data_IF_656511944242
#
_entry.id   IF_656511944242
#
_cell.length_a   1.000
_cell.length_b   1.000
_cell.length_c   1.000
_cell.angle_alpha   90.00
_cell.angle_beta   90.00
_cell.angle_gamma   90.00
#
_symmetry.space_group_name_H-M   'P 1'
#
loop_
_entity.id
_entity.type
_entity.pdbx_description
1 polymer ?
#
# COMPACT_ATOMS: atom_id res chain seq x y z
N UNK A 1 -71.59 -39.39 -17.97
CA UNK A 1 -71.27 -39.11 -16.69
C UNK A 1 -69.49 -38.75 -15.95
N UNK A 2 -69.20 -38.01 -16.17
CA UNK A 2 -67.96 -37.04 -16.26
C UNK A 2 -67.76 -36.77 -14.55
N UNK A 3 -66.52 -37.31 -13.79
CA UNK A 3 -66.53 -36.84 -12.90
C UNK A 3 -64.65 -36.48 -12.51
N UNK A 4 -65.00 -35.30 -12.39
CA UNK A 4 -63.48 -34.63 -12.34
C UNK A 4 -63.06 -34.73 -10.56
N UNK A 5 -62.03 -34.64 -10.03
CA UNK A 5 -61.18 -35.10 -9.15
C UNK A 5 -60.74 -33.48 -8.46
N UNK A 6 -60.73 -33.32 -7.34
CA UNK A 6 -60.77 -31.75 -6.87
C UNK A 6 -59.43 -31.38 -6.78
N UNK A 7 -58.36 -30.71 -6.94
CA UNK A 7 -57.11 -30.45 -6.98
C UNK A 7 -56.91 -29.76 -5.42
N UNK A 8 -55.95 -30.49 -4.83
CA UNK A 8 -55.74 -30.29 -3.97
C UNK A 8 -54.81 -29.26 -3.57
N UNK A 9 -54.81 -28.20 -3.26
CA UNK A 9 -53.43 -26.70 -3.37
C UNK A 9 -52.95 -26.97 -2.15
N UNK A 10 -51.55 -27.14 -2.56
CA UNK A 10 -50.69 -26.78 -1.97
C UNK A 10 -50.15 -26.22 -1.60
N UNK A 11 -49.87 -25.39 -0.64
CA UNK A 11 -49.65 -23.65 -0.73
C UNK A 11 -47.84 -24.27 -0.08
N UNK A 12 -46.89 -23.87 -0.59
CA UNK A 12 -45.55 -23.96 -0.42
C UNK A 12 -45.55 -23.72 0.62
N UNK A 13 -45.11 -24.06 2.16
CA UNK A 13 -44.28 -23.30 3.27
C UNK A 13 -43.51 -22.92 3.04
N UNK A 14 -43.18 -21.57 2.85
CA UNK A 14 -42.15 -20.49 2.94
C UNK A 14 -42.12 -20.77 4.68
N UNK A 15 -40.84 -22.31 4.78
CA UNK A 15 -39.86 -21.51 5.60
C UNK A 15 -38.95 -20.45 5.59
N UNK A 16 -39.12 -19.29 6.41
CA UNK A 16 -39.34 -18.03 6.65
C UNK A 16 -38.12 -18.46 7.75
N UNK A 17 -36.90 -18.81 7.36
CA UNK A 17 -35.47 -18.68 8.00
C UNK A 17 -35.13 -17.17 7.47
N UNK A 18 -35.45 -16.50 8.53
CA UNK A 18 -34.69 -14.98 8.38
C UNK A 18 -33.28 -15.14 9.14
N UNK A 19 -32.62 -15.47 7.83
CA UNK A 19 -30.75 -15.27 7.47
C UNK A 19 -30.74 -13.84 8.97
N UNK A 20 -30.84 -13.81 9.91
CA UNK A 20 -29.82 -12.89 10.69
C UNK A 20 -28.98 -11.60 9.79
N UNK A 21 -29.95 -11.06 8.78
CA UNK A 21 -29.04 -10.12 8.07
C UNK A 21 -28.01 -9.34 8.08
N UNK A 22 -27.30 -9.77 8.97
CA UNK A 22 -26.31 -8.62 9.44
C UNK A 22 -25.04 -7.88 8.52
N UNK A 23 -25.32 -7.05 7.98
CA UNK A 23 -24.47 -6.45 7.10
C UNK A 23 -23.39 -6.24 7.54
N UNK A 24 -22.06 -7.36 7.41
CA UNK A 24 -21.03 -7.70 7.69
C UNK A 24 -19.95 -6.64 6.55
N UNK A 25 -18.60 -6.50 6.72
CA UNK A 25 -17.86 -6.15 5.37
C UNK A 25 -17.40 -7.20 4.55
N UNK A 26 -17.13 -8.60 5.44
CA UNK A 26 -16.53 -9.53 5.07
C UNK A 26 -17.41 -10.38 3.53
N UNK A 27 -18.86 -9.92 3.29
CA UNK A 27 -19.75 -10.04 2.11
C UNK A 27 -19.32 -9.64 0.98
N UNK A 28 -19.03 -8.46 1.45
CA UNK A 28 -18.63 -7.19 0.33
C UNK A 28 -17.70 -7.08 -0.31
N UNK A 29 -16.57 -7.21 0.59
CA UNK A 29 -14.79 -7.18 0.51
C UNK A 29 -14.43 -8.59 -0.29
N UNK A 30 -15.77 -9.69 -0.53
CA UNK A 30 -15.06 -11.04 -1.14
C UNK A 30 -15.45 -10.78 -2.56
N UNK A 31 -16.57 -10.08 -2.88
CA UNK A 31 -16.70 -9.94 -4.30
C UNK A 31 -15.20 -9.20 -5.19
N UNK A 32 -14.85 -9.73 -6.27
CA UNK A 32 -14.31 -8.67 -7.08
C UNK A 32 -14.63 -7.07 -7.46
N UNK A 33 -15.96 -7.16 -6.69
CA UNK A 33 -16.63 -5.64 -7.10
C UNK A 33 -16.28 -4.52 -6.12
N UNK A 34 -15.63 -4.13 -5.74
CA UNK A 34 -14.90 -3.10 -4.87
C UNK A 34 -14.12 -1.99 -5.15
N UNK A 35 -14.02 -0.98 -4.70
CA UNK A 35 -13.12 0.63 -5.23
C UNK A 35 -11.89 0.28 -4.54
N UNK A 36 -11.49 -0.78 -3.96
CA UNK A 36 -9.91 -0.66 -3.08
C UNK A 36 -8.71 -0.47 -4.29
N UNK A 37 -8.75 -0.53 -5.58
CA UNK A 37 -8.18 -0.44 -6.65
C UNK A 37 -7.89 1.24 -6.87
N UNK A 38 -9.10 1.85 -6.54
CA UNK A 38 -9.73 2.90 -6.96
C UNK A 38 -8.69 4.15 -6.00
N UNK A 39 -9.52 3.34 -4.70
CA UNK A 39 -8.60 4.22 -3.39
C UNK A 39 -7.07 3.84 -3.41
N UNK A 40 -5.90 3.32 -3.59
CA UNK A 40 -5.07 2.81 -4.20
C UNK A 40 -4.38 3.71 -5.01
N UNK A 41 -5.35 3.80 -6.21
CA UNK A 41 -4.61 4.87 -7.31
C UNK A 41 -4.75 6.51 -6.74
N UNK A 42 -5.84 6.59 -6.11
CA UNK A 42 -5.93 8.11 -4.96
C UNK A 42 -5.34 8.30 -4.06
N UNK A 43 -4.53 7.42 -3.19
CA UNK A 43 -3.66 7.12 -2.57
C UNK A 43 -2.19 7.55 -3.20
N UNK A 44 -1.28 6.53 -3.63
CA UNK A 44 -0.93 6.92 -4.71
C UNK A 44 -0.59 8.49 -5.53
N UNK A 45 -1.77 9.11 -5.99
CA UNK A 45 -1.55 10.31 -6.40
C UNK A 45 -1.26 11.39 -5.57
N UNK A 46 -1.97 10.47 -4.08
CA UNK A 46 -1.95 12.04 -2.90
C UNK A 46 -0.66 12.08 -2.61
N UNK A 47 0.01 10.98 -2.53
CA UNK A 47 1.91 10.70 -2.24
C UNK A 47 2.16 11.78 -3.29
N UNK A 48 2.29 11.60 -4.41
CA UNK A 48 3.11 12.24 -5.30
C UNK A 48 2.78 13.25 -5.85
N UNK A 49 1.46 13.95 -5.00
CA UNK A 49 1.11 15.64 -4.99
C UNK A 49 2.01 16.07 -4.40
N UNK A 50 1.99 15.28 -3.06
CA UNK A 50 2.60 15.86 -1.61
C UNK A 50 4.14 15.77 -1.62
N UNK A 51 4.72 14.76 -2.12
CA UNK A 51 6.17 15.32 -2.46
C UNK A 51 6.35 15.81 -4.09
N UNK A 52 5.90 16.31 -5.01
CA UNK A 52 5.34 17.14 -6.23
C UNK A 52 5.39 18.52 -5.40
N UNK A 53 4.75 18.86 -4.62
CA UNK A 53 4.31 20.27 -3.73
C UNK A 53 5.53 20.73 -3.15
N UNK A 54 6.27 19.84 -2.42
CA UNK A 54 7.70 19.67 -1.24
C UNK A 54 8.87 20.09 -2.41
N UNK A 55 9.01 19.45 -3.48
CA UNK A 55 10.02 19.79 -4.61
C UNK A 55 9.98 21.08 -5.27
N UNK A 56 8.78 21.30 -5.31
CA UNK A 56 8.16 22.55 -5.88
C UNK A 56 8.72 23.70 -5.05
N UNK A 57 8.92 23.93 -3.77
CA UNK A 57 8.85 24.42 -2.29
C UNK A 57 7.76 25.16 -2.39
N UNK A 58 5.98 24.60 -2.65
CA UNK A 58 5.01 25.06 -2.51
C UNK A 58 4.24 24.62 -0.87
N UNK A 59 4.93 24.93 -0.08
CA UNK A 59 4.43 24.60 0.98
C UNK A 59 3.15 25.03 1.38
N UNK A 60 2.49 25.69 0.76
CA UNK A 60 1.20 25.59 1.15
C UNK A 60 -0.42 24.83 0.04
N UNK A 61 0.67 24.41 -0.85
CA UNK A 61 0.04 23.08 -1.37
C UNK A 61 0.32 21.76 -1.21
N UNK A 62 1.31 21.51 -0.44
CA UNK A 62 1.84 20.58 0.11
C UNK A 62 1.16 19.09 0.64
N UNK A 63 -0.27 19.87 0.89
CA UNK A 63 -1.07 19.51 2.15
C UNK A 63 -0.23 18.55 3.65
N UNK A 64 0.62 19.59 3.80
CA UNK A 64 0.84 18.94 5.12
C UNK A 64 0.49 19.95 6.20
N UNK A 65 0.46 19.58 7.40
CA UNK A 65 -0.53 19.88 8.49
C UNK A 65 0.01 19.33 9.88
N UNK A 66 0.87 19.89 10.35
CA UNK A 66 0.90 19.91 12.25
C UNK A 66 2.02 18.41 11.82
N UNK A 67 3.12 18.88 10.92
CA UNK A 67 3.75 17.13 10.79
C UNK A 67 3.13 16.05 9.55
N UNK A 68 1.69 16.46 9.35
CA UNK A 68 1.31 14.93 9.22
C UNK A 68 0.66 15.49 7.37
N UNK A 69 0.92 14.48 6.23
CA UNK A 69 0.73 15.01 5.08
C UNK A 69 -0.50 13.75 4.23
N UNK A 70 -1.06 14.48 3.34
CA UNK A 70 -1.52 13.71 2.19
C UNK A 70 -0.84 12.31 1.88
N UNK A 71 0.45 12.54 1.75
CA UNK A 71 1.67 11.23 1.76
C UNK A 71 1.65 9.89 2.87
N UNK A 72 1.64 10.87 4.41
CA UNK A 72 0.99 9.76 5.25
C UNK A 72 -0.07 9.33 5.29
N UNK A 73 -1.26 9.90 4.95
CA UNK A 73 -2.63 9.17 5.33
C UNK A 73 -2.16 8.25 4.13
N UNK A 74 -2.16 8.99 2.73
CA UNK A 74 -2.25 7.94 1.64
C UNK A 74 -1.41 6.31 2.24
N UNK A 75 -0.09 6.55 2.57
CA UNK A 75 0.54 5.31 3.00
C UNK A 75 0.05 4.60 4.19
N UNK A 76 -0.98 5.11 5.01
CA UNK A 76 -1.37 4.25 6.06
C UNK A 76 -2.59 3.32 5.25
N UNK A 77 -3.59 3.96 4.60
CA UNK A 77 -4.00 3.71 3.70
C UNK A 77 -3.87 2.36 3.08
N UNK A 78 -3.07 2.40 2.11
CA UNK A 78 -1.79 1.45 1.07
C UNK A 78 -1.55 0.08 2.04
N UNK A 79 -1.46 0.53 3.21
CA UNK A 79 -0.48 -0.44 4.26
C UNK A 79 -1.37 -0.93 4.34
N UNK A 80 -2.85 -0.76 5.48
CA UNK A 80 -4.20 -1.33 5.30
C UNK A 80 -4.82 -2.21 4.84
N UNK A 81 -4.94 -1.62 3.48
CA UNK A 81 -5.06 -2.24 1.96
C UNK A 81 -4.46 -3.49 2.51
N UNK A 82 -3.33 -3.54 2.38
CA UNK A 82 -2.28 -4.26 2.08
C UNK A 82 -2.75 -5.39 2.77
N UNK A 83 -2.70 -5.36 4.04
CA UNK A 83 -2.67 -6.01 5.28
C UNK A 83 -3.92 -6.66 5.04
N UNK A 84 -4.94 -6.27 4.95
CA UNK A 84 -6.26 -6.83 4.35
C UNK A 84 -6.29 -8.03 3.38
N UNK A 85 -5.97 -7.75 2.59
CA UNK A 85 -5.55 -8.41 0.67
C UNK A 85 -3.85 -9.87 1.03
N UNK A 86 -3.49 -9.20 2.03
CA UNK A 86 -2.46 -10.06 2.20
C UNK A 86 -2.63 -10.85 3.30
N UNK A 87 -3.52 -11.13 4.21
CA UNK A 87 -4.02 -12.15 5.12
C UNK A 87 -4.79 -12.93 4.24
N UNK A 88 -5.73 -12.74 3.46
CA UNK A 88 -6.65 -13.29 2.42
C UNK A 88 -5.24 -14.27 1.77
N UNK A 89 -4.55 -13.23 0.82
CA UNK A 89 -3.81 -13.60 -0.17
C UNK A 89 -2.56 -15.26 0.37
N UNK A 90 -2.25 -15.06 1.56
CA UNK A 90 -1.07 -16.32 2.30
C UNK A 90 -2.06 -17.56 2.96
N UNK A 91 -3.44 -17.35 3.21
CA UNK A 91 -4.18 -18.30 3.76
C UNK A 91 -4.51 -18.89 2.90
N UNK A 92 -4.90 -18.91 1.60
CA UNK A 92 -5.43 -19.32 -0.09
C UNK A 92 -4.27 -19.71 -0.62
N UNK A 93 -2.67 -19.67 -0.42
CA UNK A 93 -1.53 -19.71 -1.05
C UNK A 93 -0.97 -20.58 -0.52
N UNK A 94 -0.02 -21.78 -1.26
CA UNK A 94 1.64 -22.36 -0.51
C UNK A 94 2.05 -21.15 -0.50
N UNK A 95 2.72 -21.51 0.54
CA UNK A 95 4.17 -20.89 0.97
C UNK A 95 5.20 -20.10 0.22
N UNK A 96 5.85 -20.84 -1.30
CA UNK A 96 6.43 -20.74 -2.55
C UNK A 96 5.32 -19.92 -3.27
N UNK A 97 4.55 -20.46 -3.59
CA UNK A 97 3.66 -19.73 -4.43
C UNK A 97 3.05 -18.74 -3.89
N UNK A 98 2.92 -17.96 -2.72
CA UNK A 98 2.64 -16.93 -2.58
C UNK A 98 3.77 -16.03 -2.13
N UNK A 99 4.94 -16.39 -1.60
CA UNK A 99 6.18 -15.46 -2.07
C UNK A 99 6.88 -14.91 -3.48
N UNK A 100 6.31 -16.15 -4.21
CA UNK A 100 6.68 -16.26 -5.85
C UNK A 100 5.73 -14.89 -6.26
N UNK A 101 4.20 -14.79 -5.92
CA UNK A 101 3.32 -13.64 -6.44
C UNK A 101 3.24 -12.41 -5.97
N UNK A 102 4.54 -12.05 -4.83
CA UNK A 102 4.75 -10.63 -4.03
C UNK A 102 6.01 -10.34 -4.63
N UNK A 103 6.90 -11.09 -4.92
CA UNK A 103 8.16 -10.73 -5.24
C UNK A 103 7.90 -10.35 -7.13
N UNK A 104 6.62 -11.23 -7.97
CA UNK A 104 6.57 -10.50 -9.05
C UNK A 104 5.99 -9.40 -9.17
N UNK A 105 4.88 -9.16 -7.92
CA UNK A 105 4.11 -7.35 -8.17
C UNK A 105 5.01 -6.71 -7.82
N UNK A 106 5.96 -6.49 -6.88
CA UNK A 106 6.73 -5.61 -6.61
C UNK A 106 8.41 -5.12 -7.26
N UNK A 107 8.87 -6.57 -7.22
CA UNK A 107 10.56 -6.23 -7.84
C UNK A 107 10.71 -6.09 -9.65
N UNK A 108 9.55 -6.24 -10.07
CA UNK A 108 10.14 -6.40 -11.72
C UNK A 108 10.09 -4.67 -12.03
N UNK A 109 8.92 -4.14 -11.86
CA UNK A 109 8.46 -2.89 -11.69
C UNK A 109 9.73 -1.79 -11.17
N UNK A 110 9.82 -2.07 -9.59
CA UNK A 110 11.00 -1.60 -9.40
C UNK A 110 12.54 -1.28 -10.14
N UNK A 111 12.66 -2.87 -10.52
CA UNK A 111 14.02 -2.97 -11.32
C UNK A 111 13.89 -2.02 -12.62
N UNK A 112 13.19 -1.76 -13.64
CA UNK A 112 12.49 -1.20 -14.62
C UNK A 112 12.41 0.43 -13.98
N UNK A 113 12.25 0.66 -12.96
CA UNK A 113 12.19 2.12 -12.55
C UNK A 113 13.78 2.59 -11.99
N UNK A 114 14.29 1.59 -11.43
CA UNK A 114 15.40 2.12 -11.18
C UNK A 114 16.19 2.59 -12.23
N UNK A 115 16.14 1.38 -13.05
CA UNK A 115 17.26 1.73 -14.98
C UNK A 115 16.03 2.45 -15.70
N UNK A 116 15.00 3.30 -15.69
CA UNK A 116 14.72 4.17 -16.09
C UNK A 116 15.54 5.61 -15.20
N UNK A 117 15.65 5.40 -14.22
CA UNK A 117 15.86 6.97 -13.18
C UNK A 117 17.42 6.78 -13.22
N UNK A 118 18.37 5.59 -13.48
CA UNK A 118 19.75 5.86 -13.62
C UNK A 118 20.41 6.07 -15.11
N UNK A 119 18.93 5.24 -15.78
CA UNK A 119 20.05 5.71 -17.22
C UNK A 119 18.99 6.70 -18.37
N UNK A 120 18.01 7.05 -17.68
CA UNK A 120 17.76 7.97 -18.74
C UNK A 120 17.21 9.35 -18.02
N UNK A 121 16.45 9.10 -16.98
CA UNK A 121 16.52 10.50 -16.11
C UNK A 121 17.56 11.04 -15.64
N UNK A 122 18.32 10.54 -15.18
CA UNK A 122 19.86 11.44 -14.50
C UNK A 122 20.90 11.76 -15.71
N UNK A 123 20.93 11.20 -16.97
CA UNK A 123 22.27 12.00 -17.97
C UNK A 123 20.90 12.68 -18.39
N UNK A 124 19.93 13.09 -18.51
CA UNK A 124 19.09 14.17 -18.37
C UNK A 124 19.33 14.81 -17.64
N UNK A 125 19.54 14.70 -16.19
CA UNK A 125 19.78 15.50 -14.99
C UNK A 125 21.07 16.56 -15.20
N UNK A 126 22.11 15.41 -15.65
CA UNK A 126 23.19 15.35 -15.21
C UNK A 126 23.83 16.87 -16.73
N UNK A 127 23.10 16.43 -17.61
CA UNK A 127 23.67 17.30 -18.88
C UNK A 127 22.87 18.85 -18.45
N UNK A 128 21.60 18.66 -18.26
CA UNK A 128 20.83 20.25 -18.00
C UNK A 128 20.84 20.60 -16.84
N UNK A 129 21.35 20.17 -15.19
CA UNK A 129 20.41 20.90 -14.08
C UNK A 129 21.99 21.13 -13.44
N UNK A 130 22.83 19.94 -13.28
CA UNK A 130 24.12 20.33 -12.49
C UNK A 130 25.30 20.61 -12.74
N UNK A 131 25.56 20.15 -13.77
CA UNK A 131 26.86 20.01 -14.37
C UNK A 131 26.90 20.59 -16.06
N UNK A 132 26.62 21.53 -16.56
CA UNK A 132 26.52 21.85 -17.91
C UNK A 132 27.74 21.79 -18.30
N UNK A 133 28.03 21.45 -19.76
CA UNK A 133 29.41 21.21 -20.09
C UNK A 133 30.02 19.73 -19.62
N UNK A 134 29.65 18.71 -18.68
CA UNK A 134 30.54 17.68 -18.53
C UNK A 134 30.32 16.39 -19.20
N UNK A 135 30.77 15.95 -20.08
CA UNK A 135 30.14 14.85 -20.73
C UNK A 135 29.40 13.54 -19.78
N UNK A 136 29.16 12.78 -20.45
CA UNK A 136 28.55 11.81 -20.28
C UNK A 136 29.22 10.80 -19.71
N UNK A 137 30.28 10.59 -19.81
CA UNK A 137 31.91 9.60 -19.40
C UNK A 137 32.03 9.56 -18.20
N UNK A 138 31.98 11.19 -17.65
CA UNK A 138 32.24 11.51 -16.34
C UNK A 138 30.84 10.91 -15.42
N UNK A 139 29.29 10.80 -15.77
CA UNK A 139 28.49 10.31 -15.01
C UNK A 139 28.27 9.23 -14.57
N UNK A 140 29.46 7.73 -15.76
CA UNK A 140 28.94 6.77 -16.01
C UNK A 140 30.36 6.46 -14.99
N UNK A 141 31.48 6.97 -14.56
CA UNK A 141 32.50 6.79 -13.75
C UNK A 141 32.30 7.66 -12.89
N UNK A 142 31.61 8.65 -12.05
CA UNK A 142 31.23 8.98 -11.35
C UNK A 142 31.24 7.99 -9.56
N UNK A 143 32.24 8.31 -8.80
CA UNK A 143 32.03 7.78 -7.54
C UNK A 143 30.33 6.65 -6.89
N UNK A 144 29.20 8.32 -7.01
CA UNK A 144 28.07 7.69 -7.22
C UNK A 144 27.74 7.03 -8.69
N UNK A 145 28.20 6.13 -8.78
CA UNK A 145 27.58 5.60 -10.62
C UNK A 145 26.23 5.26 -10.65
N UNK A 146 25.54 5.28 -11.76
CA UNK A 146 24.29 4.81 -11.86
C UNK A 146 23.85 3.23 -11.93
N UNK A 147 24.92 2.65 -12.35
CA UNK A 147 25.26 0.95 -12.10
C UNK A 147 24.99 0.49 -10.49
N UNK A 148 25.97 1.29 -9.70
CA UNK A 148 26.04 1.23 -7.84
C UNK A 148 24.26 1.86 -7.84
N UNK A 149 23.87 3.00 -7.83
CA UNK A 149 22.12 3.41 -8.06
C UNK A 149 21.21 1.90 -7.97
N UNK A 150 21.43 1.46 -8.96
CA UNK A 150 20.23 0.24 -9.29
C UNK A 150 20.92 -1.24 -8.68
N UNK A 151 21.86 -1.03 -8.44
CA UNK A 151 22.63 -2.46 -7.54
C UNK A 151 22.22 -2.94 -6.48
N UNK A 152 22.61 -1.12 -5.27
CA UNK A 152 22.28 -1.07 -4.26
C UNK A 152 20.50 -0.72 -4.00
N UNK A 153 19.57 -0.43 -4.75
CA UNK A 153 18.29 0.20 -4.44
C UNK A 153 17.53 -1.76 -4.76
N UNK A 154 17.72 -2.32 -5.75
CA UNK A 154 17.28 -3.41 -6.68
C UNK A 154 16.88 -4.43 -5.62
N UNK A 155 17.60 -4.79 -4.22
CA UNK A 155 17.45 -5.85 -3.37
C UNK A 155 16.29 -5.17 -2.46
N UNK A 156 16.28 -4.06 -2.61
CA UNK A 156 15.37 -3.60 -1.05
C UNK A 156 15.54 -3.80 0.63
N UNK A 157 17.23 -3.61 0.88
CA UNK A 157 17.35 -4.68 1.94
C UNK A 157 17.74 -3.29 2.84
N UNK A 158 17.74 -2.12 2.39
CA UNK A 158 18.24 -1.24 3.11
C UNK A 158 17.10 0.27 3.10
N UNK A 159 16.14 0.46 4.10
CA UNK A 159 15.08 1.77 4.12
C UNK A 159 15.81 2.70 3.81
N UNK A 160 16.92 3.03 3.99
CA UNK A 160 18.12 4.24 4.28
C UNK A 160 18.82 4.46 2.58
N UNK A 161 18.77 3.35 1.55
CA UNK A 161 19.15 3.27 0.43
C UNK A 161 18.50 4.51 -0.65
N UNK A 162 17.88 4.58 -0.11
CA UNK A 162 16.99 6.22 -0.86
C UNK A 162 17.67 7.67 -0.81
N UNK A 163 18.79 6.96 0.09
CA UNK A 163 19.62 8.55 -0.21
C UNK A 163 20.80 8.17 -0.83
N UNK A 164 21.17 7.09 -1.80
CA UNK A 164 22.03 7.04 -2.85
C UNK A 164 21.54 8.01 -3.82
N UNK A 165 22.61 8.92 -3.82
CA UNK A 165 22.88 10.20 -4.71
C UNK A 165 23.29 9.49 -6.13
N UNK A 166 22.48 9.71 -7.25
CA UNK A 166 23.17 9.51 -8.29
C UNK A 166 24.11 10.93 -8.80
N UNK A 167 25.43 11.00 -9.22
CA UNK A 167 26.12 12.11 -9.57
C UNK A 167 25.24 12.75 -10.42
N UNK A 168 25.28 13.95 -10.33
CA UNK A 168 24.10 14.99 -10.59
C UNK A 168 22.56 15.28 -10.18
N UNK A 169 22.28 14.40 -9.32
CA UNK A 169 21.16 14.98 -8.58
C UNK A 169 21.26 16.53 -7.79
N UNK A 170 20.06 17.06 -8.32
CA UNK A 170 20.12 18.77 -7.76
C UNK A 170 20.35 18.89 -6.43
N UNK A 171 21.36 19.52 -5.97
CA UNK A 171 21.47 20.03 -4.70
C UNK A 171 19.98 20.48 -4.13
N UNK A 172 18.91 19.56 -4.02
CA UNK A 172 17.70 19.95 -2.87
C UNK A 172 17.42 19.67 -1.94
N UNK A 173 16.53 20.11 -1.12
CA UNK A 173 16.01 19.56 0.32
C UNK A 173 15.74 18.37 0.21
N UNK A 174 15.88 17.47 -0.97
CA UNK A 174 15.19 16.55 -1.00
C UNK A 174 16.35 15.97 -1.86
N UNK A 175 17.57 14.87 -1.76
CA UNK A 175 18.67 14.76 -2.04
C UNK A 175 18.32 13.23 -2.95
N UNK A 176 17.27 12.73 -2.44
CA UNK A 176 16.96 11.46 -3.17
C UNK A 176 16.28 11.09 -4.56
N UNK A 177 16.72 10.44 -5.71
CA UNK A 177 15.88 10.49 -6.59
C UNK A 177 14.51 9.73 -6.28
N UNK A 178 14.49 8.89 -5.60
CA UNK A 178 13.39 8.11 -5.00
C UNK A 178 12.92 8.07 -3.84
N UNK A 179 12.48 9.05 -2.45
CA UNK A 179 11.85 8.58 -1.52
C UNK A 179 10.40 7.70 -1.36
N UNK A 180 10.00 7.50 -2.58
CA UNK A 180 8.88 6.37 -2.35
C UNK A 180 9.52 4.79 -1.80
N UNK A 181 10.69 4.35 -2.44
CA UNK A 181 11.66 3.05 -2.44
C UNK A 181 11.45 2.64 -0.94
N UNK A 182 11.55 3.77 0.16
CA UNK A 182 12.15 3.09 1.24
C UNK A 182 10.70 2.63 1.83
N UNK A 183 9.55 2.56 1.76
CA UNK A 183 8.44 1.88 2.44
C UNK A 183 8.13 0.82 1.81
N UNK A 184 9.02 0.67 0.07
CA UNK A 184 8.91 -0.85 0.12
C UNK A 184 10.09 -1.81 0.57
N UNK A 185 10.59 -1.67 1.57
CA UNK A 185 11.50 -2.30 2.64
C UNK A 185 10.32 -2.92 3.46
N UNK A 186 9.64 -2.03 4.05
CA UNK A 186 8.30 -2.14 5.27
C UNK A 186 7.70 -3.67 4.71
N UNK A 187 7.19 -3.07 3.26
CA UNK A 187 6.27 -3.66 2.93
C UNK A 187 6.57 -5.44 2.51
N UNK A 188 7.51 -5.56 2.17
CA UNK A 188 8.39 -6.92 1.90
C UNK A 188 8.56 -7.36 3.32
N UNK A 189 9.07 -6.77 4.26
CA UNK A 189 9.40 -7.28 5.43
C UNK A 189 8.29 -7.85 6.14
N UNK A 190 7.00 -7.24 5.98
CA UNK A 190 5.52 -7.54 6.29
C UNK A 190 4.70 -8.73 5.35
N UNK A 191 5.19 -8.80 4.14
CA UNK A 191 4.64 -10.27 2.97
C UNK A 191 5.78 -11.30 4.44
N UNK A 192 6.85 -11.26 4.90
CA UNK A 192 7.43 -12.34 5.35
C UNK A 192 7.19 -12.75 6.69
N UNK A 193 6.40 -11.21 7.49
CA UNK A 193 6.44 -11.92 9.17
C UNK A 193 4.77 -12.02 8.68
N UNK A 194 3.94 -11.59 7.93
CA UNK A 194 2.62 -12.49 7.43
C UNK A 194 2.73 -13.94 6.98
N UNK A 195 4.08 -14.25 6.12
CA UNK A 195 4.13 -15.79 5.66
C UNK A 195 4.86 -16.43 7.26
N UNK A 196 5.46 -16.25 7.70
CA UNK A 196 6.23 -16.73 9.22
C UNK A 196 4.61 -17.01 10.08
N UNK A 197 3.90 -16.01 10.37
CA UNK A 197 2.42 -15.93 11.01
C UNK A 197 1.54 -17.34 10.11
N UNK A 198 1.51 -17.17 8.96
CA UNK A 198 0.80 -18.45 8.92
C UNK A 198 1.46 -19.28 8.66
N UNK A 199 3.11 -19.84 8.64
CA UNK A 199 2.87 -20.72 8.59
C UNK A 199 3.17 -21.37 10.03
N UNK A 200 3.67 -20.42 11.52
CA UNK A 200 3.71 -20.84 12.34
C UNK A 200 1.76 -21.49 13.12
N UNK A 201 1.37 -20.97 12.05
CA UNK A 201 0.00 -20.94 12.60
C UNK A 201 -0.93 -19.94 13.42
N UNK A 202 0.14 -18.57 13.61
CA UNK A 202 -0.79 -17.23 14.45
C UNK A 202 -1.87 -16.89 13.79
N UNK A 203 -1.90 -17.06 12.47
CA UNK A 203 -3.43 -16.66 11.53
C UNK A 203 -4.72 -17.59 11.88
N UNK A 204 -4.84 -18.65 12.43
CA UNK A 204 -5.50 -19.53 13.01
C UNK A 204 -6.39 -19.25 14.19
N UNK A 205 -5.17 -18.43 15.03
CA UNK A 205 -5.75 -18.56 16.39
C UNK A 205 -5.90 -17.31 16.38
N UNK A 206 -6.87 -16.32 15.57
CA UNK A 206 -7.35 -14.99 15.54
C UNK A 206 -7.36 -14.26 16.59
N UNK A 207 -7.33 -14.55 18.13
CA UNK A 207 -7.32 -14.00 19.39
C UNK A 207 -5.77 -13.45 19.63
N UNK A 208 -4.92 -14.53 19.13
CA UNK A 208 -3.14 -14.21 19.59
C UNK A 208 -2.74 -13.13 18.27
N UNK A 209 -3.25 -13.34 16.93
CA UNK A 209 -3.28 -12.55 16.46
C UNK A 209 -3.40 -11.05 16.54
N UNK A 210 -4.88 -10.74 17.22
CA UNK A 210 -5.50 -9.67 17.70
C UNK A 210 -4.50 -9.30 18.54
N UNK A 211 -3.89 -9.83 19.43
CA UNK A 211 -3.26 -9.37 20.94
C UNK A 211 -1.81 -9.04 20.43
N UNK A 212 -1.04 -10.07 19.40
CA UNK A 212 0.00 -8.96 18.81
C UNK A 212 0.17 -8.08 18.03
N UNK A 213 -1.07 -7.47 17.67
CA UNK A 213 -1.76 -6.13 16.89
C UNK A 213 -1.79 -5.67 17.51
N UNK A 214 -2.76 -5.29 19.31
CA UNK A 214 -2.85 -4.74 19.70
C UNK A 214 -1.18 -4.47 20.50
N UNK A 215 -0.47 -4.78 21.02
CA UNK A 215 0.95 -4.73 21.87
C UNK A 215 1.67 -4.24 20.53
N UNK A 216 1.41 -4.77 19.13
CA UNK A 216 2.28 -3.56 18.37
C UNK A 216 1.75 -2.19 18.40
N UNK A 217 0.61 -2.02 18.24
CA UNK A 217 0.13 -0.57 18.59
C UNK A 217 0.26 -0.03 19.75
N UNK A 218 0.14 -1.28 21.21
CA UNK A 218 0.07 -0.05 22.19
C UNK A 218 1.89 0.15 22.37
N UNK A 219 2.85 -0.64 21.88
CA UNK A 219 4.23 -0.55 21.49
C UNK A 219 4.45 1.26 20.77
N UNK A 220 3.99 1.19 19.67
CA UNK A 220 4.27 2.23 18.71
C UNK A 220 3.35 3.76 19.60
N UNK A 221 2.20 3.28 20.17
CA UNK A 221 2.22 4.43 21.25
C UNK A 221 2.92 4.77 22.43
N UNK A 222 3.27 3.81 23.08
CA UNK A 222 4.66 4.22 24.08
C UNK A 222 5.95 5.02 23.40
N UNK A 223 6.41 4.67 22.09
CA UNK A 223 7.92 5.08 21.42
C UNK A 223 7.40 6.88 21.08
N UNK A 224 5.98 6.91 20.73
CA UNK A 224 5.55 8.10 20.54
C UNK A 224 5.33 8.94 21.44
N UNK A 225 4.83 8.51 22.45
CA UNK A 225 4.37 9.41 23.93
C UNK A 225 5.89 9.53 24.76
N UNK A 226 6.75 8.83 24.11
CA UNK A 226 8.45 8.65 24.96
C UNK A 226 9.47 9.15 24.38
N UNK A 227 9.62 9.69 23.66
CA UNK A 227 10.76 10.10 22.27
C UNK A 227 12.08 9.77 23.30
N UNK A 228 12.70 9.48 24.11
CA UNK A 228 13.96 9.07 24.34
C UNK A 228 13.98 7.62 24.06
N UNK A 229 13.35 6.76 24.41
CA UNK A 229 12.77 5.14 23.83
C UNK A 229 13.22 5.07 22.19
N UNK A 230 12.96 5.90 21.44
CA UNK A 230 13.56 6.43 19.79
C UNK A 230 14.64 5.99 19.80
N UNK A 231 15.76 6.80 20.31
CA UNK A 231 17.03 6.92 20.23
C UNK A 231 18.01 6.12 20.61
N UNK A 232 17.42 5.58 21.85
CA UNK A 232 18.08 4.11 22.11
C UNK A 232 17.90 2.89 21.50
N UNK A 233 16.63 2.65 20.88
CA UNK A 233 16.60 1.53 19.87
C UNK A 233 16.85 1.86 18.37
N UNK A 234 17.30 2.46 18.58
CA UNK A 234 17.67 2.88 16.54
C UNK A 234 19.42 2.16 16.24
N UNK A 235 19.67 1.37 17.30
CA UNK A 235 20.74 0.72 16.96
C UNK A 235 20.41 -0.81 15.86
N UNK A 236 19.61 -1.12 15.19
CA UNK A 236 19.28 -1.64 14.13
C UNK A 236 19.96 -0.78 12.87
N UNK A 237 21.00 -1.15 12.40
CA UNK A 237 21.45 -0.45 11.36
C UNK A 237 20.78 -0.60 9.57
N UNK A 238 19.53 -1.39 10.43
CA UNK A 238 18.30 -2.35 9.40
C UNK A 238 17.19 -1.73 8.82
N UNK A 239 16.73 -0.35 9.60
CA UNK A 239 14.97 0.27 9.76
C UNK A 239 15.50 0.36 10.84
N UNK A 240 14.23 1.93 10.77
CA UNK A 240 14.03 2.72 11.76
C UNK A 240 13.45 1.78 12.83
N UNK A 241 13.21 1.93 13.99
CA UNK A 241 12.18 0.95 14.61
C UNK A 241 10.67 1.96 14.90
N UNK A 242 10.53 2.62 14.74
CA UNK A 242 9.44 3.94 14.98
C UNK A 242 8.74 3.18 13.02
N UNK A 243 9.44 3.21 12.84
CA UNK A 243 8.54 2.90 11.15
C UNK A 243 8.16 1.71 10.83
N UNK A 244 9.13 0.97 11.41
CA UNK A 244 8.71 -0.66 11.72
C UNK A 244 7.23 -0.73 12.46
N UNK A 245 7.29 0.03 13.58
CA UNK A 245 6.14 -0.13 14.62
C UNK A 245 4.86 0.77 14.38
N UNK A 246 4.81 1.57 13.13
CA UNK A 246 3.87 2.66 12.64
C UNK A 246 3.27 1.85 11.47
N UNK A 247 4.21 1.46 10.92
CA UNK A 247 3.69 0.35 8.98
C UNK A 247 3.14 -0.94 9.91
N UNK A 248 3.92 -1.48 10.59
CA UNK A 248 3.28 -3.17 10.95
C UNK A 248 1.56 -2.99 12.10
N UNK A 249 1.88 -1.87 12.73
CA UNK A 249 0.31 -1.61 13.40
C UNK A 249 -0.61 -1.25 12.16
N UNK A 250 -0.42 -0.19 11.18
CA UNK A 250 -1.43 -0.65 10.41
C UNK A 250 -1.75 -1.54 9.76
N UNK A 251 -0.75 -2.11 9.56
CA UNK A 251 -1.18 -3.21 8.44
C UNK A 251 -1.52 -4.47 9.01
N UNK A 252 -1.45 -5.04 10.10
CA UNK A 252 -1.61 -5.65 11.46
C UNK A 252 -3.15 -5.50 11.75
N UNK A 253 -3.54 -3.95 11.98
CA UNK A 253 -4.74 -3.79 11.64
C UNK A 253 -5.89 -4.22 10.38
N UNK A 254 -5.35 -4.05 9.84
CA UNK A 254 -5.71 -4.55 7.88
C UNK A 254 -6.01 -6.01 8.36
N UNK A 255 -4.98 -6.79 8.78
CA UNK A 255 -5.00 -8.49 8.65
C UNK A 255 -5.98 -8.66 9.57
N UNK A 256 -6.04 -7.84 10.49
CA UNK A 256 -7.22 -7.90 11.71
C UNK A 256 -8.58 -7.88 11.22
N UNK A 257 -8.80 -6.70 10.25
CA UNK A 257 -10.30 -6.72 9.65
C UNK A 257 -10.57 -8.07 8.76
N UNK A 258 -9.65 -8.56 8.23
CA UNK A 258 -9.81 -9.62 7.00
C UNK A 258 -9.86 -10.87 7.88
N UNK A 259 -9.46 -11.26 9.40
CA UNK A 259 -10.11 -12.26 10.04
C UNK A 259 -10.86 -12.52 10.88
N UNK A 260 -11.31 -11.47 10.96
CA UNK A 260 -12.69 -10.78 11.80
C UNK A 260 -13.57 -10.26 10.70
N UNK A 261 -13.55 -10.06 9.43
CA UNK A 261 -14.29 -9.83 8.34
C UNK A 261 -15.82 -9.78 8.38
N UNK A 262 -16.00 -11.46 9.39
CA UNK A 262 -17.59 -11.92 9.38
C UNK A 262 -18.25 -11.63 10.41
N UNK A 263 -17.32 -10.98 10.96
CA UNK A 263 -17.61 -9.85 12.76
C UNK A 263 -18.28 -8.68 12.51
N UNK A 264 -17.33 -8.00 11.64
CA UNK A 264 -17.05 -7.05 11.87
C UNK A 264 -17.97 -5.91 10.56
N UNK A 265 -18.97 -5.21 12.06
CA UNK A 265 -20.52 -4.66 10.98
C UNK A 265 -20.51 -3.56 9.68
N UNK A 266 -20.97 -3.90 8.48
CA UNK A 266 -21.04 -2.79 7.12
C UNK A 266 -21.87 -1.64 7.61
N UNK A 267 -21.35 -0.99 8.72
CA UNK A 267 -21.58 0.50 9.45
C UNK A 267 -21.20 1.73 9.04
N UNK A 268 -21.99 2.98 8.25
CA UNK A 268 -21.54 4.01 8.22
C UNK A 268 -21.43 4.80 9.44
N UNK A 269 -21.89 4.79 10.30
CA UNK A 269 -21.73 5.79 11.28
C UNK A 269 -20.13 5.35 12.19
N UNK A 270 -19.76 3.90 12.27
CA UNK A 270 -18.67 3.24 12.44
C UNK A 270 -17.36 3.98 11.49
N UNK A 271 -17.71 3.71 10.70
CA UNK A 271 -16.31 4.68 9.77
C UNK A 271 -16.18 5.71 9.51
N UNK A 272 -17.34 6.92 10.08
CA UNK A 272 -17.10 8.48 9.87
C UNK A 272 -17.00 7.91 11.51
N UNK A 273 -17.09 7.68 13.03
CA UNK A 273 -16.24 7.50 13.81
C UNK A 273 -15.10 7.56 13.85
N UNK A 274 -14.51 6.42 12.94
CA UNK A 274 -13.21 6.01 12.92
C UNK A 274 -12.28 6.83 12.23
N UNK A 275 -13.31 7.83 11.52
CA UNK A 275 -12.48 8.78 10.17
C UNK A 275 -12.53 10.34 11.17
N UNK A 276 -13.36 10.17 11.82
CA UNK A 276 -13.31 11.41 13.11
C UNK A 276 -12.39 11.39 13.89
N UNK A 277 -11.80 10.13 14.70
CA UNK A 277 -10.56 10.02 15.45
C UNK A 277 -9.32 9.55 15.04
N UNK A 278 -9.35 9.51 13.76
CA UNK A 278 -8.27 9.54 12.88
C UNK A 278 -7.92 11.55 12.43
N UNK A 279 -8.93 12.15 12.06
CA UNK A 279 -8.89 13.59 11.98
C UNK A 279 -8.67 14.07 13.06
N UNK A 280 -9.13 13.90 14.64
CA UNK A 280 -8.46 14.07 15.60
C UNK A 280 -6.66 13.81 15.88
N UNK A 281 -6.42 13.41 15.47
CA UNK A 281 -4.71 12.78 15.09
C UNK A 281 -4.08 14.22 14.36
N UNK A 282 -5.15 14.56 13.50
CA UNK A 282 -4.26 15.71 12.26
C UNK A 282 -4.57 16.99 13.26
N UNK A 283 -5.71 17.20 14.01
CA UNK A 283 -5.77 18.32 14.70
C UNK A 283 -5.25 18.58 16.23
N UNK A 284 -4.18 17.70 16.71
CA UNK A 284 -3.49 17.45 17.62
C UNK A 284 -2.02 17.88 17.16
N UNK A 285 -1.90 18.98 17.94
CA UNK A 285 -0.38 19.35 17.87
C UNK A 285 0.59 18.66 18.03
N UNK A 286 2.21 18.75 16.89
CA UNK A 286 3.41 17.91 17.15
C UNK A 286 3.70 18.15 18.92
N UNK A 287 4.21 17.27 19.87
CA UNK A 287 4.65 17.38 20.58
C UNK A 287 6.37 17.99 20.31
N UNK A 288 6.36 18.79 20.58
CA UNK A 288 8.03 18.66 20.07
C UNK A 288 8.74 19.83 19.02
N UNK A 289 9.54 20.05 18.61
CA UNK A 289 10.46 20.26 17.26
C UNK A 289 11.01 18.80 17.31
N UNK A 290 10.17 17.94 16.42
CA UNK A 290 10.69 16.44 16.05
C UNK A 290 11.30 17.00 14.30
N UNK A 291 12.23 15.62 14.14
CA UNK A 291 12.78 15.89 13.00
C UNK A 291 11.97 14.77 11.95
N UNK A 292 12.10 15.33 10.89
CA UNK A 292 11.44 15.05 9.73
C UNK A 292 10.71 13.67 9.85
N UNK A 293 11.09 12.73 10.57
CA UNK A 293 10.42 11.08 10.56
C UNK A 293 10.37 10.82 11.47
N UNK A 294 10.04 11.82 12.37
CA UNK A 294 9.28 11.22 13.81
C UNK A 294 8.05 10.90 13.83
N UNK A 295 7.39 10.48 15.38
CA UNK A 295 5.95 10.29 15.56
C UNK A 295 5.24 11.32 15.45
N UNK A 296 3.98 11.46 14.64
CA UNK A 296 3.10 12.25 15.21
C UNK A 296 1.96 11.57 16.01
N UNK A 297 1.14 12.68 16.95
CA UNK A 297 -0.20 12.06 17.31
C UNK A 297 -1.19 11.52 16.09
N UNK A 298 -1.17 11.82 15.08
CA UNK A 298 -1.95 10.97 14.10
C UNK A 298 -1.54 9.82 13.85
N UNK A 299 -0.36 9.01 14.02
CA UNK A 299 0.29 7.74 13.84
C UNK A 299 -0.43 6.91 15.15
N UNK A 300 -0.73 7.35 16.41
CA UNK A 300 -1.68 6.64 17.56
C UNK A 300 -2.86 6.50 16.77
N UNK A 301 -3.64 7.43 16.50
CA UNK A 301 -4.95 7.02 15.36
C UNK A 301 -4.82 6.37 13.90
N UNK A 302 -4.08 6.10 13.95
CA UNK A 302 -3.86 5.80 12.54
C UNK A 302 -4.38 4.07 12.04
N UNK A 303 -4.62 3.37 12.74
CA UNK A 303 -5.25 2.10 12.93
C UNK A 303 -6.73 2.53 12.70
N UNK A 304 -7.68 3.40 12.86
CA UNK A 304 -8.78 3.99 12.89
C UNK A 304 -9.23 3.97 11.31
N UNK A 305 -8.29 4.49 10.35
CA UNK A 305 -8.39 4.94 9.19
C UNK A 305 -8.32 3.66 8.34
N UNK A 306 -7.91 2.85 8.72
CA UNK A 306 -7.69 1.05 8.26
C UNK A 306 -9.75 0.72 7.31
N UNK A 307 -10.45 0.90 8.98
CA UNK A 307 -11.66 0.17 8.89
C UNK A 307 -12.01 1.67 8.05
N UNK A 308 -12.53 2.47 8.05
CA UNK A 308 -13.17 3.77 7.18
C UNK A 308 -12.20 3.82 5.41
N UNK A 309 -11.19 3.34 5.21
CA UNK A 309 -10.76 3.06 3.75
C UNK A 309 -11.00 1.50 3.38
N UNK A 310 -11.74 0.70 4.31
CA UNK A 310 -11.88 -0.40 3.49
C UNK A 310 -13.65 -0.48 3.57
N UNK A 311 -14.26 0.39 4.35
CA UNK A 311 -15.48 0.57 4.51
C UNK A 311 -15.87 1.24 3.18
N UNK A 312 -15.23 2.37 2.40
CA UNK A 312 -15.05 3.18 1.42
C UNK A 312 -15.08 2.47 0.23
N UNK A 313 -13.47 1.29 0.00
CA UNK A 313 -13.76 0.51 -0.65
C UNK A 313 -14.86 -0.54 -1.08
N UNK A 314 -15.76 -0.41 -0.20
CA UNK A 314 -16.99 -1.07 -0.12
C UNK A 314 -18.22 -0.05 -1.27
N UNK A 315 -18.44 0.68 -0.47
CA UNK A 315 -19.51 2.02 -0.70
C UNK A 315 -19.10 2.90 -1.99
N UNK A 316 -17.90 3.09 -2.38
CA UNK A 316 -17.72 4.00 -3.49
C UNK A 316 -18.25 3.17 -4.80
N UNK A 317 -18.34 4.39 -5.55
CA UNK A 317 -18.83 3.55 -7.40
C UNK A 317 -17.71 3.20 -8.12
N UNK A 318 -16.50 3.38 -7.55
CA UNK A 318 -15.55 3.63 -8.51
C UNK A 318 -14.90 2.07 -9.05
N UNK A 319 -15.82 0.82 -8.75
CA UNK A 319 -15.50 -0.69 -8.93
C UNK A 319 -15.18 -1.43 -9.96
N UNK A 320 -15.08 -0.46 -11.23
CA UNK A 320 -14.27 -0.53 -12.51
C UNK A 320 -12.81 -0.35 -12.65
N UNK A 321 -12.31 0.80 -11.55
CA UNK A 321 -11.41 1.03 -11.62
C UNK A 321 -10.03 0.29 -11.22
N UNK A 322 -8.64 0.08 -11.96
CA UNK A 322 -8.09 -0.70 -11.79
C UNK A 322 -8.47 -2.41 -11.52
N UNK A 323 -9.55 -3.03 -12.01
CA UNK A 323 -9.39 -3.81 -11.85
C UNK A 323 -8.80 -5.01 -13.29
N UNK A 324 -8.77 -4.20 -14.12
CA UNK A 324 -8.28 -4.64 -15.48
C UNK A 324 -6.72 -4.50 -15.04
N UNK A 325 -6.51 -3.37 -14.89
CA UNK A 325 -4.96 -2.73 -14.92
C UNK A 325 -4.46 -2.04 -13.57
N UNK A 326 -3.62 -2.42 -13.02
CA UNK A 326 -3.53 -2.04 -11.63
C UNK A 326 -2.08 -0.90 -12.01
N UNK A 327 -2.34 0.64 -12.29
CA UNK A 327 -1.17 1.48 -12.55
C UNK A 327 -0.69 2.13 -10.98
N UNK A 328 -1.66 2.06 -9.99
CA UNK A 328 -1.38 2.25 -8.39
C UNK A 328 0.30 2.58 -8.12
N UNK A 329 0.71 1.16 -8.29
CA UNK A 329 2.24 0.78 -8.05
C UNK A 329 3.46 1.52 -8.78
N UNK A 330 2.62 1.80 -10.39
CA UNK A 330 3.59 2.40 -11.19
C UNK A 330 3.30 4.29 -10.88
N UNK A 331 2.58 4.85 -10.68
CA UNK A 331 2.24 6.15 -10.15
C UNK A 331 3.43 6.32 -8.67
N UNK A 332 3.59 5.11 -8.18
CA UNK A 332 3.94 5.54 -6.71
C UNK A 332 5.28 5.48 -6.68
N UNK A 333 6.01 4.54 -7.96
CA UNK A 333 7.21 4.44 -7.71
C UNK A 333 8.07 6.12 -8.89
N UNK A 334 7.00 5.91 -10.27
CA UNK A 334 7.36 7.02 -10.54
C UNK A 334 7.28 8.71 -10.25
N UNK A 335 5.94 9.14 -9.40
CA UNK A 335 6.25 10.04 -9.32
C UNK A 335 7.28 11.06 -8.68
N UNK A 336 8.40 10.91 -7.93
CA UNK A 336 9.68 11.81 -7.23
C UNK A 336 10.38 11.82 -8.83
N UNK A 337 10.74 10.36 -9.26
CA UNK A 337 11.83 10.83 -10.68
C UNK A 337 11.40 11.46 -11.43
N UNK A 338 10.00 11.47 -12.07
CA UNK A 338 9.39 12.19 -12.94
C UNK A 338 9.77 13.84 -12.61
N UNK A 339 8.89 14.01 -11.47
CA UNK A 339 8.72 15.25 -11.05
C UNK A 339 10.17 16.05 -10.55
N UNK A 340 11.00 15.49 -10.12
CA UNK A 340 12.60 16.47 -10.37
C UNK A 340 12.99 16.61 -11.31
N UNK A 341 12.86 16.14 -12.84
CA UNK A 341 12.88 16.18 -14.18
C UNK A 341 12.37 17.26 -13.87
N UNK A 342 10.91 17.88 -13.96
CA UNK A 342 9.99 18.74 -14.30
C UNK A 342 10.64 19.87 -13.09
N UNK A 343 11.15 20.46 -11.88
CA UNK A 343 11.84 21.34 -11.05
C UNK A 343 12.86 21.40 -11.97
N UNK A 344 14.22 20.57 -12.38
CA UNK A 344 15.32 21.04 -13.41
C UNK A 344 14.87 22.01 -14.71
N UNK A 345 13.69 21.49 -14.95
CA UNK A 345 13.65 22.11 -16.47
C UNK A 345 12.80 23.77 -16.16
N UNK A 346 12.70 23.67 -14.84
CA UNK A 346 12.13 25.23 -14.21
C UNK A 346 10.65 25.16 -13.95
N UNK A 347 10.21 24.07 -14.27
CA UNK A 347 8.59 23.64 -14.25
C UNK A 347 7.94 24.44 -13.20
N UNK A 348 8.11 25.00 -11.63
CA UNK A 348 7.57 24.85 -11.02
C UNK A 348 7.64 27.28 -10.67
N UNK A 349 8.24 28.19 -11.66
CA UNK A 349 8.44 29.12 -12.07
C UNK A 349 6.93 29.51 -12.86
N UNK A 350 6.36 28.36 -13.52
CA UNK A 350 4.76 28.27 -13.83
C UNK A 350 3.97 28.42 -12.86
N UNK A 351 3.79 28.57 -11.75
CA UNK A 351 3.08 28.65 -10.56
C UNK A 351 2.67 27.21 -10.28
N UNK A 352 2.32 27.18 -8.77
CA UNK A 352 1.95 26.22 -8.30
C UNK A 352 0.60 25.24 -9.17
N UNK A 353 -0.31 25.94 -9.86
CA UNK A 353 -1.56 25.38 -10.99
C UNK A 353 -1.25 24.36 -11.89
N UNK A 354 0.00 25.06 -12.64
CA UNK A 354 0.34 24.72 -13.89
C UNK A 354 1.53 23.69 -13.52
N UNK A 355 2.38 23.48 -12.38
CA UNK A 355 3.26 22.80 -11.91
C UNK A 355 2.71 21.42 -11.32
N UNK A 356 1.84 21.75 -10.56
CA UNK A 356 0.95 20.61 -10.00
C UNK A 356 0.51 19.53 -11.11
N UNK A 357 -0.10 20.32 -11.92
CA UNK A 357 -1.19 19.61 -13.21
C UNK A 357 0.42 18.69 -13.96
N UNK A 358 1.41 19.73 -14.17
CA UNK A 358 2.63 18.45 -15.11
C UNK A 358 2.91 17.60 -14.12
N UNK A 359 3.01 17.70 -12.89
CA UNK A 359 3.69 16.58 -12.28
C UNK A 359 2.80 15.26 -11.94
N UNK A 360 1.19 15.65 -11.84
CA UNK A 360 0.51 14.59 -12.27
C UNK A 360 0.18 13.77 -13.71
N UNK A 361 0.22 14.13 -14.84
CA UNK A 361 0.25 14.05 -16.46
C UNK A 361 1.88 13.55 -16.71
N UNK A 362 3.21 13.96 -16.17
CA UNK A 362 3.98 13.86 -16.61
C UNK A 362 4.04 11.61 -15.70
N UNK A 363 3.61 11.67 -14.54
CA UNK A 363 3.73 10.03 -13.98
C UNK A 363 2.88 9.40 -14.54
N UNK A 364 1.96 9.42 -15.56
CA UNK A 364 0.91 8.42 -16.05
C UNK A 364 1.80 7.99 -17.41
N UNK A 365 2.27 8.08 -18.25
CA UNK A 365 2.80 7.48 -19.63
C UNK A 365 3.90 6.47 -18.23
N UNK A 366 4.59 6.88 -17.69
CA UNK A 366 5.96 6.03 -16.83
C UNK A 366 5.46 4.70 -16.40
N UNK A 367 4.14 5.26 -15.82
CA UNK A 367 3.01 4.34 -15.11
C UNK A 367 2.39 3.05 -16.30
N UNK A 368 1.66 3.89 -17.03
CA UNK A 368 1.21 2.55 -18.20
C UNK A 368 2.69 2.21 -19.05
N UNK A 369 3.78 2.82 -19.33
CA UNK A 369 4.69 1.99 -19.52
C UNK A 369 5.64 0.50 -18.94
N UNK A 370 5.34 1.26 -17.37
CA UNK A 370 5.61 -0.10 -16.89
C UNK A 370 4.52 -1.25 -16.51
N UNK A 371 3.81 -1.04 -16.41
CA UNK A 371 2.75 -1.74 -16.81
C UNK A 371 2.53 -2.94 -17.94
N UNK A 372 2.91 -1.83 -18.88
CA UNK A 372 2.84 -2.81 -20.35
C UNK A 372 3.62 -3.63 -20.53
N UNK A 373 4.71 -3.15 -20.35
CA UNK A 373 6.01 -3.64 -20.58
C UNK A 373 6.83 -4.51 -19.63
N UNK A 374 6.41 -4.37 -18.15
CA UNK A 374 7.00 -5.39 -17.33
C UNK A 374 5.95 -6.10 -16.13
N UNK A 375 4.79 -5.33 -15.81
CA UNK A 375 4.35 -5.42 -14.28
C UNK A 375 3.15 -6.55 -15.09
N UNK A 376 2.47 -6.81 -16.17
CA UNK A 376 1.59 -7.15 -16.72
C UNK A 376 1.92 -8.93 -17.45
N UNK A 377 3.26 -8.79 -17.65
CA UNK A 377 4.21 -9.79 -18.19
C UNK A 377 4.77 -10.19 -17.04
N UNK A 378 5.03 -10.00 -16.01
CA UNK A 378 5.75 -10.41 -14.70
C UNK A 378 4.47 -11.02 -14.44
N UNK A 379 3.02 -10.51 -13.98
CA UNK A 379 1.95 -11.18 -13.48
C UNK A 379 1.64 -12.49 -13.80
N UNK A 380 1.87 -12.42 -15.37
CA UNK A 380 1.63 -14.12 -16.21
C UNK A 380 2.72 -15.28 -15.87
N UNK A 381 3.67 -14.64 -15.62
CA UNK A 381 4.63 -15.98 -15.02
C UNK A 381 4.63 -16.29 -13.20
N UNK A 382 3.36 -15.90 -12.85
CA UNK A 382 2.32 -16.55 -11.03
C UNK A 382 2.07 -18.19 -11.82
N UNK A 383 2.12 -18.46 -13.17
CA UNK A 383 1.76 -19.99 -13.24
C UNK A 383 2.93 -21.36 -12.79
N UNK A 384 3.84 -20.46 -13.21
CA UNK A 384 5.51 -21.30 -13.18
C UNK A 384 5.21 -21.77 -11.88
N UNK A 385 4.57 -21.39 -10.68
CA UNK A 385 4.57 -21.77 -9.17
C UNK A 385 3.25 -22.36 -9.20
N UNK A 386 2.73 -23.44 -9.02
CA UNK A 386 1.66 -24.01 -9.56
C UNK A 386 0.87 -23.68 -7.72
N UNK A 387 -0.20 -23.36 -7.58
CA UNK A 387 -0.93 -23.02 -6.67
C UNK A 387 -1.84 -24.24 -6.48
N UNK A 388 -1.47 -25.57 -5.80
CA UNK A 388 -2.63 -26.16 -5.06
C UNK A 388 -2.89 -25.46 -3.83
N UNK A 389 -4.56 -25.38 -3.69
CA UNK A 389 -5.01 -25.07 -2.46
C UNK A 389 -4.61 -25.89 -1.62
N UNK A 390 -4.08 -25.07 -0.53
CA UNK A 390 -4.47 -25.63 0.96
C UNK A 390 -5.92 -26.10 1.27
N UNK A 391 -5.97 -27.28 1.36
CA UNK A 391 -7.03 -28.26 1.52
C UNK A 391 -7.74 -27.06 2.75
N UNK A 392 -9.76 -26.89 2.42
CA UNK A 392 -10.09 -26.05 3.93
C UNK A 392 -9.48 -26.66 5.13
N UNK A 393 -9.32 -26.13 6.20
CA UNK A 393 -8.85 -27.08 7.29
C UNK A 393 -10.51 -27.46 7.93
N UNK A 394 -10.54 -28.51 8.39
CA UNK A 394 -11.51 -29.24 9.08
C UNK A 394 -12.10 -28.25 10.02
N UNK A 395 -12.88 -27.94 10.01
CA UNK A 395 -13.53 -27.01 11.37
C UNK A 395 -14.40 -25.51 10.59
N UNK A 396 -13.85 -25.20 9.52
CA UNK A 396 -14.69 -23.93 9.22
C UNK A 396 -16.44 -25.21 8.72
N UNK A 397 -17.04 -24.81 9.41
CA UNK A 397 -18.52 -25.08 9.02
C UNK A 397 -18.86 -24.84 7.45
N UNK A 398 -18.76 -25.72 6.51
CA UNK A 398 -19.19 -25.41 5.26
C UNK A 398 -20.52 -25.31 5.32
N UNK A 399 -21.46 -24.81 3.87
CA UNK A 399 -22.24 -24.33 4.27
C UNK A 399 -23.41 -25.78 3.65
N UNK A 400 -24.62 -25.99 4.15
CA UNK A 400 -25.06 -26.64 3.56
C UNK A 400 -25.36 -26.80 1.97
N UNK A 401 -24.86 -27.39 1.61
CA UNK A 401 -25.81 -27.94 -0.16
C UNK A 401 -25.17 -27.44 -1.43
N UNK A 402 -23.73 -28.10 -1.58
CA UNK A 402 -23.98 -28.22 -3.13
C UNK A 402 -23.28 -29.84 -2.88
N UNK A 403 -24.49 -30.35 -3.34
CA UNK A 403 -24.40 -32.26 -3.72
C UNK A 403 -23.22 -32.23 -5.16
N UNK A 404 -22.58 -33.05 -5.00
CA UNK A 404 -21.87 -32.71 -6.26
C UNK A 404 -22.91 -33.67 -7.23
N UNK A 405 -23.50 -33.40 -8.60
CA UNK A 405 -24.29 -34.56 -9.53
C UNK A 405 -22.94 -35.24 -9.67
N UNK A 406 -23.00 -36.16 -9.64
CA UNK A 406 -22.05 -37.75 -10.17
C UNK A 406 -23.05 -37.30 -12.13
N UNK A 407 -21.95 -37.25 -12.80
CA UNK A 407 -22.06 -37.71 -13.99
C UNK A 407 -21.19 -38.60 -14.56
N UNK A 408 -22.28 -39.78 -15.11
CA UNK A 408 -22.03 -41.15 -15.50
C UNK A 408 -21.83 -40.31 -16.88
#
# INVERSE_FOLDING_TARGET
VSTTPRGTNHRPHQDGSAEDGRRVIGNRLSTHANSLNFLRLAMAAGIVWTHSAALGLFRGASGVWNGTSFASTGLYGLFGISGFLIAHSVQQNRSAAYLWRRTLRLFPALILCLLVTAFVLGPIAWLHGVHPGRSLVSYFNAPDSPYLYVLKNALVANPYWTQHTIAGTPHTALSNWNLSIWTLFYEFLLYLVMLVFCVVGILRRRLIALLIALATWGAMIVITLVPTLSNEFNVFHWGNLESMLRFSAIFLTGAICYLFKDQIPDNGYLAGGCFLLFALGWALPTMGRLPAFSFTPIDIFSPFVVYAVLWLGIHLPFKGVGNKNDYSYGIYIYGMPTTIILVLFGAPKLGVGIYMTLCMLIVIPFALMSWWLVEKRSMALKRLVPNRPRKPLEGATSPPGELVGSKD
#
